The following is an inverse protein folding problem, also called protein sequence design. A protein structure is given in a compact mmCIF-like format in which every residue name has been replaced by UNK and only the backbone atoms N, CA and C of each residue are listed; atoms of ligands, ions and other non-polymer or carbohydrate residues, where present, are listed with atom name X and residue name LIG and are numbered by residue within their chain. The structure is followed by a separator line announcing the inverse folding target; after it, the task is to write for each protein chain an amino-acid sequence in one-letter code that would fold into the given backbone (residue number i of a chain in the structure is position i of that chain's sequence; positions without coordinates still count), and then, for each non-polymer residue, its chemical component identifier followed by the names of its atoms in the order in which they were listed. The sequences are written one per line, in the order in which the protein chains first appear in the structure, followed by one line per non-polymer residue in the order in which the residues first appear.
data_IF_695139881639
#
_entry.id   IF_695139881639
#
_cell.length_a   1.000
_cell.length_b   1.000
_cell.length_c   1.000
_cell.angle_alpha   90.00
_cell.angle_beta   90.00
_cell.angle_gamma   90.00
#
_symmetry.space_group_name_H-M   'P 1'
#
loop_
_entity.id
_entity.type
_entity.pdbx_description
1 polymer ?
#
# COMPACT_ATOMS: atom_id res chain seq x y z
N UNK A 1 0.13 -16.97 64.49
CA UNK A 1 0.43 -17.94 62.88
C UNK A 1 1.87 -18.37 63.08
N UNK A 2 1.24 -20.02 62.94
CA UNK A 2 2.24 -20.79 63.46
C UNK A 2 3.11 -20.97 62.39
N UNK A 3 4.56 -21.19 62.09
CA UNK A 3 5.67 -20.89 61.26
C UNK A 3 5.32 -22.04 59.90
N UNK A 4 5.12 -23.29 60.53
CA UNK A 4 4.72 -24.22 59.34
C UNK A 4 3.19 -23.62 58.72
N UNK A 5 2.30 -22.70 59.00
CA UNK A 5 1.54 -22.42 57.88
C UNK A 5 2.20 -21.41 56.93
N UNK A 6 2.97 -20.48 57.39
CA UNK A 6 3.84 -19.63 56.50
C UNK A 6 4.62 -20.34 55.62
N UNK A 7 5.47 -21.41 55.91
CA UNK A 7 6.21 -22.36 55.22
C UNK A 7 5.30 -23.18 53.93
N UNK A 8 4.12 -23.79 54.37
CA UNK A 8 3.21 -24.20 53.05
C UNK A 8 2.96 -23.12 51.96
N UNK A 9 2.42 -21.76 52.95
CA UNK A 9 2.14 -20.55 51.93
C UNK A 9 3.18 -20.32 50.75
N UNK A 10 3.56 -19.81 51.60
CA UNK A 10 4.97 -19.73 50.29
C UNK A 10 5.52 -20.83 49.15
N UNK A 11 5.32 -22.36 49.71
CA UNK A 11 5.77 -23.41 48.80
C UNK A 11 4.52 -23.17 47.71
N UNK A 12 3.29 -22.98 48.20
CA UNK A 12 2.09 -22.79 47.20
C UNK A 12 2.17 -21.56 46.06
N UNK A 13 2.83 -20.43 46.60
CA UNK A 13 2.96 -19.33 46.00
C UNK A 13 4.40 -19.30 45.23
N UNK A 14 5.23 -19.81 45.37
CA UNK A 14 6.27 -20.49 44.35
C UNK A 14 5.60 -21.44 43.08
N UNK A 15 5.22 -22.64 43.49
CA UNK A 15 4.33 -23.53 42.99
C UNK A 15 3.53 -22.38 42.03
N UNK A 16 2.60 -21.93 42.11
CA UNK A 16 1.50 -20.84 41.39
C UNK A 16 2.17 -20.00 40.47
N UNK A 17 3.66 -19.35 40.75
CA UNK A 17 4.78 -18.86 40.02
C UNK A 17 4.97 -19.60 38.79
N UNK A 18 5.36 -20.42 39.46
CA UNK A 18 6.24 -21.59 38.36
C UNK A 18 5.07 -22.27 37.17
N UNK A 19 3.85 -22.15 37.81
CA UNK A 19 2.46 -22.79 36.95
C UNK A 19 2.43 -21.70 35.74
N UNK A 20 2.27 -20.11 36.36
CA UNK A 20 2.22 -19.48 35.36
C UNK A 20 3.43 -18.66 34.66
N UNK A 21 4.60 -19.45 35.04
CA UNK A 21 5.82 -19.08 34.13
C UNK A 21 5.66 -20.04 32.67
N UNK A 22 5.62 -21.37 33.59
CA UNK A 22 4.90 -22.38 32.48
C UNK A 22 3.82 -22.52 31.50
N UNK A 23 3.12 -21.82 31.87
CA UNK A 23 1.99 -21.41 30.89
C UNK A 23 2.43 -20.43 30.27
N UNK A 24 2.79 -19.22 30.69
CA UNK A 24 3.72 -18.14 29.60
C UNK A 24 4.18 -18.64 28.58
N UNK A 25 5.35 -19.28 28.76
CA UNK A 25 6.43 -19.89 28.41
C UNK A 25 5.61 -20.89 26.41
N UNK A 26 4.25 -21.70 27.04
CA UNK A 26 3.73 -22.71 26.05
C UNK A 26 2.54 -21.55 25.59
N UNK A 27 2.26 -20.62 26.05
CA UNK A 27 1.38 -19.78 24.97
C UNK A 27 2.04 -18.87 24.09
N UNK A 28 3.90 -18.09 24.53
CA UNK A 28 4.50 -17.52 23.89
C UNK A 28 4.70 -18.23 22.59
N UNK A 29 5.28 -19.51 22.99
CA UNK A 29 5.75 -20.39 21.83
C UNK A 29 5.18 -20.78 20.88
N UNK A 30 3.43 -20.93 21.33
CA UNK A 30 2.39 -21.17 20.65
C UNK A 30 1.55 -19.79 19.26
N UNK A 31 2.19 -18.65 19.63
CA UNK A 31 1.66 -17.76 18.71
C UNK A 31 2.62 -17.43 17.65
N UNK A 32 4.15 -17.84 17.54
CA UNK A 32 5.02 -17.45 16.66
C UNK A 32 4.46 -18.15 15.54
N UNK A 33 4.36 -19.37 15.76
CA UNK A 33 4.14 -20.44 14.52
C UNK A 33 2.79 -19.93 13.55
N UNK A 34 1.61 -19.27 13.50
CA UNK A 34 0.60 -18.85 13.13
C UNK A 34 1.24 -17.85 12.30
N UNK A 35 1.88 -18.19 10.97
CA UNK A 35 1.71 -17.26 9.82
C UNK A 35 2.19 -15.64 9.75
N UNK A 36 3.41 -15.72 10.98
CA UNK A 36 4.17 -14.43 10.25
C UNK A 36 5.24 -15.09 8.99
N UNK A 37 4.80 -14.35 7.88
CA UNK A 37 6.00 -14.79 6.94
C UNK A 37 7.08 -14.16 7.19
N UNK A 38 7.95 -15.44 6.98
CA UNK A 38 9.58 -14.70 7.18
C UNK A 38 10.24 -13.64 6.44
N UNK A 39 9.60 -12.56 7.08
CA UNK A 39 10.24 -11.33 6.47
C UNK A 39 11.57 -11.67 6.01
N UNK A 40 11.79 -11.18 5.13
CA UNK A 40 13.40 -11.55 5.06
C UNK A 40 13.86 -10.31 5.43
N UNK A 41 14.48 -9.99 6.12
CA UNK A 41 15.87 -8.77 6.43
C UNK A 41 16.58 -8.06 5.32
N UNK A 42 16.79 -8.83 4.86
CA UNK A 42 17.91 -8.65 3.58
C UNK A 42 16.53 -8.16 2.02
N UNK A 43 15.41 -8.15 1.85
CA UNK A 43 14.73 -8.34 0.96
C UNK A 43 14.89 -7.03 -0.01
N UNK A 44 14.83 -7.07 -0.92
CA UNK A 44 15.11 -5.75 -1.84
C UNK A 44 13.62 -4.83 -1.82
N UNK A 45 12.99 -4.19 -1.32
CA UNK A 45 11.77 -3.46 -0.90
C UNK A 45 11.19 -2.64 -2.48
N UNK A 46 10.68 -2.41 -2.49
CA UNK A 46 10.31 -2.05 -4.00
C UNK A 46 7.96 -1.60 -4.17
N UNK A 47 7.76 -0.38 -4.61
CA UNK A 47 5.81 0.05 -4.62
C UNK A 47 5.73 -0.38 -6.05
N UNK A 48 5.02 -0.80 -6.01
CA UNK A 48 4.10 -0.95 -7.56
C UNK A 48 2.93 0.04 -7.01
N UNK A 49 3.16 1.48 -8.00
CA UNK A 49 1.62 1.70 -7.86
C UNK A 49 1.17 2.20 -8.99
N UNK A 50 -0.43 3.06 -9.68
CA UNK A 50 -1.09 2.38 -10.04
C UNK A 50 -2.10 4.28 -10.55
N UNK A 51 -1.87 4.77 -10.92
CA UNK A 51 -2.60 6.20 -11.01
C UNK A 51 -3.47 6.44 -11.63
N UNK A 52 -5.07 7.21 -12.10
CA UNK A 52 -5.92 7.31 -12.93
C UNK A 52 -6.96 6.11 -12.97
N UNK A 53 -6.60 5.52 -11.99
CA UNK A 53 -7.80 4.36 -11.72
C UNK A 53 -8.92 4.57 -10.56
N UNK A 54 -10.40 3.62 -10.27
CA UNK A 54 -10.08 2.98 -11.13
C UNK A 54 -11.09 2.36 -12.41
N UNK A 55 -10.35 1.36 -13.21
CA UNK A 55 -10.92 1.44 -14.46
C UNK A 55 -12.00 0.22 -14.09
N UNK A 56 -13.53 0.09 -14.99
CA UNK A 56 -14.17 -0.96 -14.11
C UNK A 56 -13.88 -2.62 -14.78
N UNK A 57 -12.92 -2.78 -16.03
CA UNK A 57 -12.44 -3.55 -16.05
C UNK A 57 -10.84 -4.17 -15.60
N UNK A 58 -10.41 -3.26 -16.06
CA UNK A 58 -8.35 -4.03 -15.56
C UNK A 58 -8.50 -3.81 -14.28
N UNK A 59 -8.81 -2.63 -13.44
CA UNK A 59 -8.20 -2.55 -11.87
C UNK A 59 -8.68 -3.81 -11.35
N UNK A 60 -10.03 -4.47 -11.72
CA UNK A 60 -10.22 -5.98 -11.31
C UNK A 60 -9.85 -6.92 -11.72
N UNK A 61 -9.09 -7.17 -13.08
CA UNK A 61 -8.32 -8.00 -13.55
C UNK A 61 -7.13 -8.09 -13.04
N UNK A 62 -6.57 -6.85 -12.66
CA UNK A 62 -5.19 -6.51 -11.60
C UNK A 62 -5.34 -6.65 -10.85
N UNK A 63 -6.56 -6.20 -9.85
CA UNK A 63 -6.39 -7.04 -8.38
C UNK A 63 -6.72 -8.91 -8.26
N UNK A 64 -6.99 -9.15 -9.38
CA UNK A 64 -7.01 -10.95 -9.13
C UNK A 64 -5.68 -11.16 -9.20
N UNK A 65 -4.86 -10.87 -10.36
CA UNK A 65 -3.69 -11.04 -10.25
C UNK A 65 -2.77 -10.52 -9.39
N UNK A 66 -3.11 -9.49 -8.72
CA UNK A 66 -1.79 -8.80 -7.37
C UNK A 66 -2.12 -9.86 -6.30
N UNK A 67 -3.59 -10.42 -6.20
CA UNK A 67 -3.87 -11.56 -5.20
C UNK A 67 -3.49 -12.86 -5.21
N UNK A 68 -3.79 -13.18 -6.42
CA UNK A 68 -3.11 -14.69 -6.92
C UNK A 68 -1.31 -14.96 -6.55
N UNK A 69 -0.68 -13.79 -6.47
CA UNK A 69 0.87 -13.19 -6.08
C UNK A 69 1.26 -13.34 -4.65
N UNK A 70 0.21 -12.60 -3.78
CA UNK A 70 0.20 -11.98 -2.91
C UNK A 70 0.46 -11.04 -2.55
N UNK A 71 0.74 -10.06 -3.75
CA UNK A 71 1.47 -8.67 -3.25
C UNK A 71 0.19 -7.55 -3.38
N UNK A 72 0.84 -6.64 -2.53
CA UNK A 72 0.09 -5.04 -2.00
C UNK A 72 0.67 -4.26 -3.06
N UNK A 73 -0.12 -3.03 -3.67
CA UNK A 73 0.29 -2.06 -4.29
C UNK A 73 -0.32 -1.26 -3.38
N UNK A 74 -0.19 0.50 -4.48
CA UNK A 74 -0.55 1.23 -4.27
C UNK A 74 -1.56 2.00 -5.19
N UNK A 75 -2.75 2.48 -5.21
CA UNK A 75 -3.56 3.10 -6.03
C UNK A 75 -3.87 4.77 -6.02
N UNK A 76 -3.28 5.58 -6.78
CA UNK A 76 -4.19 6.70 -7.01
C UNK A 76 -4.66 6.99 -7.31
N UNK A 77 -6.02 7.35 -6.84
CA UNK A 77 -7.09 7.31 -7.93
C UNK A 77 -7.62 8.16 -7.78
N UNK A 78 -8.60 8.73 -8.66
CA UNK A 78 -9.21 9.87 -9.18
C UNK A 78 -10.61 10.30 -8.45
N UNK A 79 -11.00 11.12 -7.83
CA UNK A 79 -12.06 11.44 -6.82
C UNK A 79 -13.75 10.80 -8.44
N UNK A 80 -13.37 11.63 -9.17
CA UNK A 80 -14.42 11.45 -10.50
C UNK A 80 -15.16 9.32 -10.34
N UNK A 81 -13.27 8.73 -10.57
CA UNK A 81 -13.90 7.26 -10.58
C UNK A 81 -13.94 6.66 -9.30
N UNK A 82 -13.82 7.33 -8.10
CA UNK A 82 -14.53 6.53 -6.78
C UNK A 82 -15.78 6.77 -7.01
N UNK A 83 -16.41 7.96 -7.08
CA UNK A 83 -18.08 8.10 -7.49
C UNK A 83 -18.47 7.62 -8.22
N UNK A 84 -17.42 6.99 -9.40
CA UNK A 84 -18.14 6.18 -10.85
C UNK A 84 -18.16 4.62 -10.27
N UNK A 85 -17.11 4.07 -9.61
CA UNK A 85 -16.99 2.60 -9.01
C UNK A 85 -16.52 2.05 -7.81
N UNK A 86 -17.33 2.80 -6.81
CA UNK A 86 -17.15 2.76 -5.27
C UNK A 86 -16.93 1.01 -5.08
N UNK A 87 -17.71 0.13 -5.83
CA UNK A 87 -17.30 -1.57 -5.46
C UNK A 87 -16.33 -1.72 -5.97
N UNK A 88 -15.50 -1.25 -6.38
CA UNK A 88 -13.94 -1.28 -6.79
C UNK A 88 -12.94 -0.88 -5.81
N UNK A 89 -13.39 0.49 -5.19
CA UNK A 89 -12.46 1.01 -4.79
C UNK A 89 -12.31 0.43 -3.25
N UNK A 90 -14.19 0.14 -2.80
CA UNK A 90 -13.86 -1.00 -1.99
C UNK A 90 -12.92 -2.16 -1.88
N UNK A 91 -12.74 -2.87 -2.63
CA UNK A 91 -12.33 -4.15 -2.77
C UNK A 91 -10.56 -3.68 -3.21
N UNK A 92 -10.23 -2.58 -3.47
CA UNK A 92 -8.79 -2.09 -3.26
C UNK A 92 -8.51 -2.27 -1.81
N UNK A 93 -9.40 -1.62 -1.04
CA UNK A 93 -9.16 -0.97 0.09
C UNK A 93 -9.45 -2.74 1.42
N UNK A 94 -10.17 -3.46 1.25
CA UNK A 94 -10.42 -4.97 1.41
C UNK A 94 -9.49 -5.83 1.44
N UNK A 95 -8.75 -6.06 -0.24
CA UNK A 95 -7.69 -6.65 -0.48
C UNK A 95 -6.20 -6.03 0.11
N UNK A 96 -6.20 -5.07 1.04
CA UNK A 96 -5.17 -4.33 1.83
C UNK A 96 -3.99 -3.65 0.72
N UNK A 97 -5.07 -2.80 -0.32
CA UNK A 97 -4.03 -2.07 -1.10
C UNK A 97 -4.20 -0.96 -0.85
N UNK A 98 -3.03 -0.19 -0.56
CA UNK A 98 -2.92 1.92 -0.13
C UNK A 98 -3.58 2.45 -0.77
N UNK A 99 -4.52 3.23 -0.83
CA UNK A 99 -5.37 4.05 -1.25
C UNK A 99 -4.66 5.59 -1.06
N UNK A 100 -4.43 6.21 -2.18
CA UNK A 100 -4.03 7.86 -2.29
C UNK A 100 -4.85 9.02 -3.42
N UNK A 101 -4.66 9.85 -2.96
CA UNK A 101 -5.76 10.77 -3.72
C UNK A 101 -4.45 11.15 -5.20
N UNK A 102 -5.20 11.31 -6.42
CA UNK A 102 -4.79 11.70 -7.47
C UNK A 102 -6.19 12.63 -7.92
N UNK A 103 -6.50 13.81 -6.91
CA UNK A 103 -6.80 15.11 -7.25
C UNK A 103 -8.66 14.35 -7.86
N UNK A 104 -9.35 15.84 -7.89
CA UNK A 104 -11.11 14.78 -8.35
C UNK A 104 -11.20 14.40 -9.92
N UNK A 105 -10.78 15.38 -10.53
CA UNK A 105 -11.06 15.38 -11.95
C UNK A 105 -9.22 15.41 -12.72
N UNK A 106 -8.63 14.64 -12.10
CA UNK A 106 -6.89 14.98 -12.57
C UNK A 106 -6.32 16.54 -13.02
N UNK A 107 -6.82 17.12 -12.52
CA UNK A 107 -6.46 18.30 -12.54
C UNK A 107 -4.96 18.62 -12.39
N UNK A 108 -4.19 19.35 -13.10
CA UNK A 108 -3.14 19.71 -13.00
C UNK A 108 -2.49 20.77 -12.08
N UNK A 109 -2.47 21.25 -11.06
CA UNK A 109 -1.99 22.80 -10.44
C UNK A 109 -0.89 23.20 -11.22
N UNK A 110 -1.53 24.61 -11.29
CA UNK A 110 -0.88 25.73 -11.93
C UNK A 110 -0.53 26.98 -11.22
N UNK A 111 0.05 27.66 -11.57
CA UNK A 111 0.15 29.26 -11.02
C UNK A 111 -1.57 29.95 -10.19
N UNK A 112 -2.27 29.54 -11.38
CA UNK A 112 -3.63 30.14 -11.96
C UNK A 112 -4.59 29.47 -10.90
N UNK A 113 -4.92 28.17 -10.23
CA UNK A 113 -5.46 27.53 -10.32
C UNK A 113 -5.73 26.75 -8.73
N UNK A 114 -4.78 26.97 -7.71
CA UNK A 114 -4.68 26.69 -7.09
C UNK A 114 -5.42 26.23 -5.53
N UNK A 115 -6.36 27.13 -5.50
CA UNK A 115 -7.37 27.37 -4.60
C UNK A 115 -8.65 26.13 -5.09
N UNK A 116 -8.79 26.15 -6.34
CA UNK A 116 -9.88 24.57 -7.29
C UNK A 116 -8.98 23.54 -7.03
N UNK A 117 -7.31 23.13 -6.56
CA UNK A 117 -6.96 22.14 -6.88
C UNK A 117 -6.87 21.37 -5.39
N UNK A 118 -6.85 22.55 -4.53
CA UNK A 118 -7.06 22.07 -2.95
C UNK A 118 -8.55 21.53 -2.89
N UNK A 119 -9.98 22.39 -3.34
CA UNK A 119 -10.73 22.03 -3.60
C UNK A 119 -11.00 20.15 -4.22
N UNK A 120 -10.19 20.12 -4.86
CA UNK A 120 -10.34 18.74 -5.75
C UNK A 120 -9.65 17.55 -4.84
N UNK A 121 -8.60 18.19 -4.18
CA UNK A 121 -8.22 17.17 -3.44
C UNK A 121 -8.98 17.20 -2.03
N UNK A 122 -9.50 18.11 -1.72
CA UNK A 122 -10.31 18.05 -0.09
C UNK A 122 -11.66 17.02 -0.54
N UNK A 123 -12.52 17.60 -2.25
CA UNK A 123 -13.25 16.43 -2.36
C UNK A 123 -13.01 14.82 -2.86
N UNK A 124 -12.24 14.37 -3.32
CA UNK A 124 -11.31 13.60 -3.70
C UNK A 124 -11.28 12.53 -2.21
N UNK A 125 -10.77 13.05 -1.16
CA UNK A 125 -10.70 12.78 0.53
C UNK A 125 -12.01 12.43 0.97
N UNK A 126 -13.17 13.16 0.58
CA UNK A 126 -14.34 12.86 1.38
C UNK A 126 -14.60 11.50 0.40
N UNK A 127 -14.74 11.55 -1.05
CA UNK A 127 -15.71 10.33 -1.14
C UNK A 127 -15.13 8.96 -1.25
N UNK A 128 -13.50 9.43 -0.78
CA UNK A 128 -12.41 8.08 -0.62
C UNK A 128 -12.89 7.59 1.05
N UNK A 129 -12.96 8.50 1.45
CA UNK A 129 -13.19 8.52 2.88
C UNK A 129 -14.78 7.59 2.90
N UNK A 130 -16.03 8.16 2.08
CA UNK A 130 -17.58 7.43 2.28
C UNK A 130 -16.94 6.36 1.89
N UNK A 131 -16.14 5.85 1.13
CA UNK A 131 -16.08 4.14 0.21
C UNK A 131 -15.54 3.48 1.35
N UNK A 132 -14.67 4.01 2.19
CA UNK A 132 -13.59 3.15 2.85
C UNK A 132 -13.76 3.19 4.42
N UNK A 133 -14.07 4.09 4.81
CA UNK A 133 -14.25 4.63 5.75
C UNK A 133 -13.03 5.21 6.55
N UNK A 134 -11.99 5.34 5.96
CA UNK A 134 -10.65 5.92 6.40
C UNK A 134 -10.29 6.83 5.35
N UNK A 135 -9.39 7.98 6.12
CA UNK A 135 -8.89 9.00 5.71
C UNK A 135 -7.73 8.53 5.05
N UNK A 136 -7.22 9.25 3.65
CA UNK A 136 -5.83 9.12 2.80
C UNK A 136 -5.04 10.29 3.61
N UNK A 137 -3.90 10.15 3.80
CA UNK A 137 -3.24 11.46 3.75
C UNK A 137 -1.94 11.68 2.50
N UNK A 138 -1.93 10.10 1.83
CA UNK A 138 -0.65 10.44 0.47
C UNK A 138 -1.61 10.63 -0.66
N UNK A 139 -0.53 11.72 -1.46
CA UNK A 139 -0.98 11.83 -2.72
C UNK A 139 -0.04 12.14 -3.53
N UNK A 140 -0.69 11.41 -5.28
CA UNK A 140 0.39 11.74 -6.31
C UNK A 140 -0.37 13.03 -6.83
N UNK A 141 0.07 14.00 -7.03
CA UNK A 141 -0.35 15.28 -7.98
C UNK A 141 -0.20 15.07 -9.20
N UNK A 142 -1.32 15.40 -10.41
CA UNK A 142 -0.99 14.91 -11.37
C UNK A 142 0.05 16.13 -12.61
N UNK A 143 0.93 15.31 -13.14
CA UNK A 143 2.49 15.52 -13.32
C UNK A 143 3.29 15.53 -12.68
N UNK A 144 3.39 15.15 -11.57
CA UNK A 144 4.29 16.04 -10.34
C UNK A 144 3.83 17.04 -10.26
N UNK A 145 3.02 18.03 -10.33
CA UNK A 145 2.89 19.40 -10.31
C UNK A 145 2.61 19.59 -8.33
N UNK A 146 3.22 19.57 -7.77
CA UNK A 146 3.13 20.46 -6.05
C UNK A 146 3.38 21.82 -5.76
N UNK A 147 3.06 22.30 -4.36
CA UNK A 147 3.04 23.17 -3.62
C UNK A 147 3.34 22.77 -2.47
N UNK A 148 4.69 22.85 -2.06
CA UNK A 148 4.88 22.58 -0.45
C UNK A 148 3.96 23.21 0.51
N UNK A 149 3.24 23.96 0.30
CA UNK A 149 2.54 25.05 1.03
C UNK A 149 0.93 23.62 1.30
N UNK A 150 0.84 23.14 0.51
CA UNK A 150 -0.14 22.11 0.98
C UNK A 150 -0.03 21.25 1.68
N UNK A 151 1.30 20.74 1.77
CA UNK A 151 1.51 19.73 2.99
C UNK A 151 1.19 20.11 4.38
N UNK A 152 0.91 21.45 4.60
CA UNK A 152 0.67 21.32 6.04
C UNK A 152 -0.53 21.95 6.26
N UNK A 153 -1.53 22.49 5.06
CA UNK A 153 -2.76 23.35 4.52
C UNK A 153 -3.39 22.13 4.93
N UNK A 154 -3.13 21.09 3.86
CA UNK A 154 -3.74 19.83 3.79
C UNK A 154 -3.64 18.70 4.33
N UNK A 155 -2.51 18.90 5.18
CA UNK A 155 -2.30 17.72 5.85
C UNK A 155 -2.30 16.01 4.77
N UNK A 156 -1.72 16.75 3.63
CA UNK A 156 -1.37 15.45 2.30
C UNK A 156 0.53 15.42 2.22
N UNK A 157 0.70 14.11 2.23
CA UNK A 157 2.15 13.89 1.80
C UNK A 157 2.28 13.29 0.69
N UNK A 158 2.88 14.42 -0.46
CA UNK A 158 3.19 13.93 -2.18
C UNK A 158 4.36 12.58 -1.95
N UNK A 159 3.82 11.76 -3.28
CA UNK A 159 4.28 10.45 -3.23
C UNK A 159 4.24 10.82 -4.78
N UNK A 160 5.62 11.01 -5.41
CA UNK A 160 6.33 11.21 -6.70
C UNK A 160 6.53 9.72 -6.91
N UNK A 161 7.60 9.53 -8.03
CA UNK A 161 8.21 8.11 -8.47
C UNK A 161 9.24 8.35 -8.44
N UNK A 162 10.06 6.89 -9.26
CA UNK A 162 11.35 7.17 -9.42
C UNK A 162 11.33 6.22 -10.86
N UNK A 163 10.83 5.21 -11.02
CA UNK A 163 10.52 5.33 -12.45
C UNK A 163 9.28 5.27 -13.31
N UNK A 164 9.06 5.84 -14.06
CA UNK A 164 7.94 5.86 -15.37
C UNK A 164 8.29 4.82 -16.40
N UNK A 165 7.81 3.83 -16.66
CA UNK A 165 7.69 2.82 -17.97
C UNK A 165 6.99 3.26 -19.20
N UNK A 166 6.44 4.39 -18.90
CA UNK A 166 5.76 5.12 -20.09
C UNK A 166 4.55 4.03 -20.75
N UNK A 167 3.72 3.20 -19.64
CA UNK A 167 3.02 2.32 -19.83
C UNK A 167 1.68 3.11 -20.15
N UNK A 168 1.53 4.45 -20.48
CA UNK A 168 -0.05 4.82 -20.90
C UNK A 168 0.41 5.92 -22.44
N UNK A 169 1.50 5.63 -22.73
CA UNK A 169 1.68 5.81 -24.62
C UNK A 169 2.33 4.72 -25.13
N UNK A 170 2.44 3.22 -24.20
CA UNK A 170 2.98 2.07 -25.21
C UNK A 170 1.66 1.12 -25.56
N UNK A 171 1.49 0.56 -26.66
CA UNK A 171 0.85 -0.68 -26.40
C UNK A 171 2.08 -2.20 -26.49
N UNK A 172 2.98 -2.11 -26.11
CA UNK A 172 4.01 -3.13 -25.79
C UNK A 172 4.31 -3.35 -24.71
N UNK A 173 3.80 -4.39 -24.09
CA UNK A 173 4.13 -5.02 -22.68
C UNK A 173 5.34 -5.73 -22.28
N UNK A 174 5.81 -6.37 -23.01
CA UNK A 174 7.57 -6.56 -22.73
C UNK A 174 8.53 -5.05 -22.82
N UNK A 175 7.94 -3.85 -23.47
CA UNK A 175 8.81 -2.97 -23.90
C UNK A 175 8.52 -2.09 -21.88
N UNK A 176 7.31 -1.91 -21.93
CA UNK A 176 7.01 -1.50 -20.67
C UNK A 176 7.98 -2.68 -19.47
N UNK A 177 7.54 -3.94 -19.26
CA UNK A 177 8.37 -5.52 -18.33
C UNK A 177 9.83 -4.61 -18.63
N UNK A 178 10.26 -4.99 -19.73
CA UNK A 178 11.92 -4.25 -20.00
C UNK A 178 12.06 -2.78 -19.47
N UNK A 179 11.58 -1.93 -19.82
CA UNK A 179 11.75 0.01 -19.04
C UNK A 179 11.94 -0.37 -17.17
N UNK A 180 11.29 -1.29 -16.57
CA UNK A 180 11.11 -1.34 -15.15
C UNK A 180 12.62 -2.43 -14.81
N UNK A 181 12.18 -3.69 -15.13
CA UNK A 181 13.25 -4.76 -14.83
C UNK A 181 14.54 -4.63 -14.96
N UNK A 182 15.16 -3.56 -16.21
CA UNK A 182 16.82 -3.15 -15.97
C UNK A 182 16.73 -1.99 -15.25
N UNK A 183 16.39 -1.15 -14.80
CA UNK A 183 16.45 -0.09 -14.16
C UNK A 183 16.25 0.16 -12.43
N UNK A 184 15.11 -1.08 -12.26
CA UNK A 184 14.92 -1.18 -10.79
C UNK A 184 15.89 -1.14 -9.90
N UNK A 185 15.73 -0.81 -8.61
CA UNK A 185 17.15 -0.39 -7.64
C UNK A 185 15.51 -0.46 -6.48
N UNK A 186 16.43 -1.25 -5.38
CA UNK A 186 15.79 -1.52 -4.01
C UNK A 186 15.22 0.33 -3.27
N UNK A 187 13.95 0.04 -3.15
CA UNK A 187 13.53 1.55 -2.58
C UNK A 187 12.92 2.65 -3.84
N UNK A 188 12.89 1.88 -5.07
CA UNK A 188 11.87 2.59 -6.05
C UNK A 188 10.64 2.49 -6.15
N UNK A 189 10.08 3.94 -6.59
CA UNK A 189 8.03 3.61 -7.15
C UNK A 189 7.48 3.31 -8.07
N UNK A 190 7.60 2.43 -9.10
CA UNK A 190 7.00 2.59 -10.54
C UNK A 190 5.80 2.99 -10.04
N UNK A 191 5.70 3.69 -10.96
CA UNK A 191 4.32 4.34 -11.44
C UNK A 191 3.69 3.54 -13.20
N UNK A 192 2.46 3.31 -12.96
CA UNK A 192 1.71 2.28 -13.59
C UNK A 192 0.73 2.84 -13.80
N UNK A 193 -0.38 2.74 -14.54
CA UNK A 193 -1.56 3.19 -14.91
C UNK A 193 -2.95 2.25 -15.63
N UNK A 194 -3.53 1.43 -14.28
CA UNK A 194 -4.63 0.50 -14.26
C UNK A 194 -5.50 0.86 -15.25
N UNK A 195 -5.52 1.54 -16.46
CA UNK A 195 -6.84 2.09 -17.30
C UNK A 195 -6.83 0.99 -18.65
N UNK A 196 -5.66 0.47 -19.05
CA UNK A 196 -4.97 -0.22 -19.66
C UNK A 196 -4.75 -1.94 -20.03
N UNK A 197 -4.82 -2.74 -20.89
CA UNK A 197 -4.73 -4.05 -20.62
C UNK A 197 -3.48 -4.30 -20.83
N UNK A 198 -2.40 -3.49 -21.20
CA UNK A 198 -1.60 -3.38 -21.90
C UNK A 198 -0.59 -3.20 -20.47
N UNK A 199 -0.81 -2.91 -19.74
CA UNK A 199 -0.49 -2.19 -18.00
C UNK A 199 -0.52 -3.43 -17.01
N UNK A 200 -1.62 -3.93 -17.47
CA UNK A 200 -1.98 -4.85 -16.37
C UNK A 200 -1.02 -6.17 -16.98
N UNK A 201 -1.31 -6.58 -18.34
CA UNK A 201 -0.27 -7.67 -18.69
C UNK A 201 1.31 -7.44 -18.20
N UNK A 202 1.75 -6.08 -18.22
CA UNK A 202 2.84 -5.92 -18.11
C UNK A 202 3.30 -5.74 -16.57
N UNK A 203 2.16 -5.13 -15.52
CA UNK A 203 2.47 -5.29 -14.32
C UNK A 203 2.63 -6.32 -13.52
N UNK A 204 1.76 -7.58 -13.80
CA UNK A 204 1.74 -8.89 -13.25
C UNK A 204 2.65 -9.60 -13.74
N UNK A 205 4.00 -9.40 -15.16
CA UNK A 205 5.22 -9.96 -15.56
C UNK A 205 5.87 -9.25 -14.90
N UNK A 206 5.83 -8.08 -14.40
CA UNK A 206 6.95 -7.14 -13.74
C UNK A 206 6.98 -7.53 -12.14
N UNK A 207 5.70 -7.89 -11.54
CA UNK A 207 5.52 -8.85 -10.08
C UNK A 207 6.60 -10.26 -10.41
N UNK A 208 6.26 -11.09 -11.47
CA UNK A 208 6.52 -12.30 -11.77
C UNK A 208 7.88 -12.36 -11.69
N UNK A 209 8.78 -10.93 -12.78
CA UNK A 209 10.21 -11.02 -12.59
C UNK A 209 11.07 -10.58 -11.46
N UNK A 210 10.34 -9.96 -10.89
CA UNK A 210 11.28 -9.15 -9.57
C UNK A 210 11.15 -10.08 -8.27
N UNK A 211 10.31 -10.70 -8.22
CA UNK A 211 10.09 -11.60 -7.06
C UNK A 211 11.00 -12.61 -7.39
N UNK A 212 11.18 -13.29 -8.43
CA UNK A 212 11.99 -14.30 -8.67
C UNK A 212 13.39 -13.29 -8.49
N UNK A 213 14.00 -12.03 -8.32
CA UNK A 213 15.52 -11.95 -7.95
C UNK A 213 15.12 -11.11 -7.15
N UNK A 214 14.11 -11.90 -6.04
CA UNK A 214 14.20 -10.95 -4.42
C UNK A 214 13.83 -9.85 -4.14
N UNK A 215 12.48 -9.11 -5.22
CA UNK A 215 12.42 -7.87 -4.25
C UNK A 215 10.91 -8.47 -3.57
N UNK A 216 10.47 -7.54 -2.48
CA UNK A 216 9.58 -7.84 -2.35
C UNK A 216 8.10 -6.21 -2.44
N UNK A 217 7.24 -6.61 -2.60
CA UNK A 217 6.55 -5.42 -3.33
C UNK A 217 5.68 -4.73 -1.76
N UNK A 218 5.69 -3.53 -1.44
CA UNK A 218 5.34 -2.89 -0.70
C UNK A 218 4.42 -2.07 -0.81
N UNK A 219 3.53 -1.57 0.36
CA UNK A 219 3.00 -0.13 -0.68
C UNK A 219 3.87 1.22 -0.16
N UNK A 220 3.36 2.21 -0.61
CA UNK A 220 3.87 3.04 -0.16
C UNK A 220 4.37 3.78 0.99
N UNK A 221 3.47 3.92 2.25
CA UNK A 221 3.76 3.63 3.34
C UNK A 221 4.51 3.11 4.03
N UNK A 222 4.86 1.54 3.76
CA UNK A 222 5.44 0.42 4.41
C UNK A 222 7.07 0.99 3.99
N UNK A 223 7.19 1.54 2.55
CA UNK A 223 8.70 1.91 1.65
C UNK A 223 8.66 2.88 2.14
N UNK A 224 8.19 4.03 2.96
CA UNK A 224 8.71 5.29 3.04
C UNK A 224 9.03 5.29 4.59
N UNK A 225 8.79 4.27 5.71
CA UNK A 225 8.33 4.35 6.75
C UNK A 225 8.62 3.13 7.68
N UNK A 226 8.89 1.89 7.15
CA UNK A 226 9.68 0.97 7.71
C UNK A 226 11.05 0.66 7.59
#
# INVERSE_FOLDING_TARGET
MNLGKRIISCIILLILLAIVWLIGDVNYGKIETMGRAVVDENSKKVALTFDDGPHPFYTKQLLEGLKERDVKATFFITGQNVEAYPEIVKQIFEDGHLIGNHTYSHTQLTSGNAERFKQEIIRTNEVIKEVTGEDTIYIRPPYGSWNKEFEKELNMFPVLWTIDPLDWCSNDASGIVKNVVVKVKENDIILMHDQYKTTVTAALEIVDQLTKEGYEFVTVDELLFD
#
